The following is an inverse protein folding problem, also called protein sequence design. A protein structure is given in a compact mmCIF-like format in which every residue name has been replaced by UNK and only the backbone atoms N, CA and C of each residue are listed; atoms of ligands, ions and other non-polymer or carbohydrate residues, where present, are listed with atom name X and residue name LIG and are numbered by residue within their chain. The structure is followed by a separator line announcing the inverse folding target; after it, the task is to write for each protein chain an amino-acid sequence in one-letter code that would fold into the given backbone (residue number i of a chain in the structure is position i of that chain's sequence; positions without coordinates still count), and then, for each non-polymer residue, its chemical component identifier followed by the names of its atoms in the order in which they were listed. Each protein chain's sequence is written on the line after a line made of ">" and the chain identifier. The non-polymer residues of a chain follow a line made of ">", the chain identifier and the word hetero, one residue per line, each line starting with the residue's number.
data_IF_901951707066
#
_entry.id   IF_901951707066
#
_cell.length_a   1.000
_cell.length_b   1.000
_cell.length_c   1.000
_cell.angle_alpha   90.00
_cell.angle_beta   90.00
_cell.angle_gamma   90.00
#
_symmetry.space_group_name_H-M   'P 1'
#
loop_
_entity.id
_entity.type
_entity.pdbx_description
1 polymer ?
#
# COMPACT_ATOMS: atom_id res chain seq x y z
N UNK A 1 -21.23 3.84 -11.02
CA UNK A 1 -21.08 3.15 -9.51
C UNK A 1 -21.31 2.18 -9.32
N UNK A 2 -19.97 1.26 -8.34
CA UNK A 2 -20.20 -0.29 -7.82
C UNK A 2 -21.49 -0.92 -7.13
N UNK A 3 -21.77 -1.68 -7.44
CA UNK A 3 -22.89 -2.30 -6.63
C UNK A 3 -22.27 -2.50 -4.90
N UNK A 4 -21.30 -2.57 -4.24
CA UNK A 4 -21.07 -2.46 -3.24
C UNK A 4 -21.01 -0.96 -2.76
N UNK A 5 -20.53 -0.05 -3.21
CA UNK A 5 -21.40 1.53 -2.80
C UNK A 5 -22.46 1.70 -2.99
N UNK A 6 -23.46 1.47 -3.82
CA UNK A 6 -24.86 1.64 -3.81
C UNK A 6 -25.22 0.85 -2.71
N UNK A 7 -25.28 -0.59 -2.43
CA UNK A 7 -25.48 -1.32 -1.40
C UNK A 7 -25.11 -0.33 -0.04
N UNK A 8 -24.03 -0.09 -0.06
CA UNK A 8 -23.89 0.87 1.62
C UNK A 8 -24.45 2.44 1.37
N UNK A 9 -24.62 2.70 0.43
CA UNK A 9 -25.54 3.72 1.00
C UNK A 9 -26.57 3.50 0.95
N UNK A 10 -27.92 2.76 0.57
CA UNK A 10 -29.22 1.83 0.97
C UNK A 10 -29.15 1.99 2.29
N UNK A 11 -28.12 0.84 3.07
CA UNK A 11 -28.10 0.49 4.30
C UNK A 11 -27.79 1.59 5.18
N UNK A 12 -26.83 2.42 4.87
CA UNK A 12 -26.24 3.23 6.17
C UNK A 12 -27.50 4.38 5.57
N UNK A 13 -28.00 5.04 4.63
CA UNK A 13 -29.15 6.45 4.29
C UNK A 13 -30.27 5.97 4.76
N UNK A 14 -30.42 4.78 4.06
CA UNK A 14 -32.26 4.66 4.17
C UNK A 14 -32.65 3.32 4.81
N UNK A 15 -31.54 2.58 6.14
CA UNK A 15 -31.89 1.11 6.60
C UNK A 15 -32.34 0.38 5.76
N UNK A 16 -32.01 0.34 4.76
CA UNK A 16 -32.47 -0.63 3.83
C UNK A 16 -31.53 -1.50 3.62
N UNK A 17 -31.73 -3.26 3.55
CA UNK A 17 -30.87 -4.46 3.41
C UNK A 17 -31.57 -4.85 2.03
N UNK A 18 -30.87 -4.90 1.13
CA UNK A 18 -31.27 -5.55 -0.36
C UNK A 18 -31.24 -6.82 -0.16
N UNK A 19 -32.24 -7.59 -0.21
CA UNK A 19 -31.86 -9.28 -0.66
C UNK A 19 -32.76 -9.50 -1.47
N UNK A 20 -31.40 -10.53 -2.25
CA UNK A 20 -31.81 -11.05 -3.56
C UNK A 20 -31.19 -11.14 -4.70
N UNK A 21 -31.46 -11.30 -5.53
CA UNK A 21 -30.40 -11.33 -7.09
C UNK A 21 -29.90 -10.26 -7.38
N UNK A 22 -28.64 -10.21 -7.68
CA UNK A 22 -27.59 -8.77 -7.51
C UNK A 22 -27.12 -9.30 -8.98
N UNK A 23 -26.98 -8.08 -9.48
CA UNK A 23 -25.97 -7.98 -11.19
C UNK A 23 -25.16 -6.64 -11.21
N UNK A 24 -23.89 -7.02 -11.29
CA UNK A 24 -23.59 -5.89 -11.18
C UNK A 24 -22.97 -5.83 -13.05
N UNK A 25 -22.71 -4.33 -13.38
CA UNK A 25 -22.30 -4.26 -15.00
C UNK A 25 -20.92 -4.38 -15.40
N UNK A 26 -20.31 -3.55 -14.16
CA UNK A 26 -18.70 -3.86 -14.01
C UNK A 26 -18.45 -5.06 -13.88
N UNK A 27 -18.66 -5.92 -12.83
CA UNK A 27 -18.03 -7.25 -12.73
C UNK A 27 -18.80 -7.92 -13.81
N UNK A 28 -19.44 -7.81 -14.94
CA UNK A 28 -20.04 -9.06 -15.37
C UNK A 28 -18.80 -8.51 -16.75
N UNK A 29 -18.93 -6.77 -16.94
CA UNK A 29 -17.61 -6.47 -18.21
C UNK A 29 -16.46 -6.63 -17.77
N UNK A 30 -15.72 -7.00 -16.62
CA UNK A 30 -14.67 -7.47 -16.57
C UNK A 30 -14.30 -8.99 -16.50
N UNK A 31 -15.79 -9.87 -16.22
CA UNK A 31 -15.18 -11.42 -16.43
C UNK A 31 -15.22 -11.64 -17.83
N UNK A 32 -15.39 -11.08 -18.36
CA UNK A 32 -15.38 -11.09 -20.08
C UNK A 32 -13.99 -10.46 -20.14
N UNK A 33 -13.46 -9.69 -20.22
CA UNK A 33 -11.77 -9.36 -20.52
C UNK A 33 -11.23 -8.85 -19.18
N UNK A 34 -10.62 -9.39 -18.36
CA UNK A 34 -10.14 -9.07 -17.00
C UNK A 34 -8.94 -8.47 -17.32
N UNK A 35 -8.06 -8.32 -18.09
CA UNK A 35 -6.95 -7.73 -18.68
C UNK A 35 -7.24 -6.12 -19.04
N UNK A 36 -8.62 -5.57 -19.27
CA UNK A 36 -9.02 -4.58 -19.67
C UNK A 36 -9.23 -3.53 -18.38
N UNK A 37 -8.65 -2.10 -18.63
CA UNK A 37 -8.82 -0.93 -17.51
C UNK A 37 -10.41 -1.37 -17.41
N UNK A 38 -10.53 -0.50 -16.30
CA UNK A 38 -12.03 -0.62 -15.62
C UNK A 38 -12.53 0.69 -16.59
N UNK A 39 -14.00 0.04 -16.97
CA UNK A 39 -14.99 0.90 -18.03
C UNK A 39 -16.13 1.81 -17.32
N UNK A 40 -15.98 3.09 -18.00
CA UNK A 40 -17.14 3.81 -17.16
C UNK A 40 -18.06 3.49 -18.33
N UNK A 41 -19.66 3.67 -17.51
CA UNK A 41 -20.88 3.52 -18.32
C UNK A 41 -20.84 3.65 -19.51
N UNK A 42 -20.29 5.05 -19.90
CA UNK A 42 -20.52 5.59 -21.52
C UNK A 42 -19.59 4.39 -22.11
N UNK A 43 -18.23 3.82 -21.72
CA UNK A 43 -17.69 3.13 -22.70
C UNK A 43 -18.00 1.50 -22.56
N UNK A 44 -19.13 1.41 -21.82
CA UNK A 44 -19.78 -0.02 -21.91
C UNK A 44 -20.95 -0.12 -22.77
N UNK A 45 -21.75 1.24 -22.64
CA UNK A 45 -22.65 1.65 -23.64
C UNK A 45 -22.21 1.76 -25.38
N UNK A 46 -20.98 2.67 -25.21
CA UNK A 46 -20.51 2.35 -26.67
C UNK A 46 -19.68 1.32 -27.26
N UNK A 47 -18.87 -0.06 -26.18
CA UNK A 47 -18.92 -1.36 -27.12
C UNK A 47 -19.46 -2.12 -27.34
N UNK A 48 -20.78 -1.78 -25.98
CA UNK A 48 -21.77 -3.22 -26.11
C UNK A 48 -22.96 -3.21 -26.53
N UNK A 49 -23.45 -1.45 -26.13
CA UNK A 49 -25.01 -0.99 -26.85
C UNK A 49 -25.38 -0.28 -27.75
N UNK A 50 -24.42 0.36 -29.04
CA UNK A 50 -24.47 1.58 -29.68
C UNK A 50 -26.09 1.91 -29.99
N UNK A 51 -26.43 0.77 -29.78
CA UNK A 51 -28.14 1.65 -30.15
C UNK A 51 -28.78 2.41 -29.15
N UNK A 52 -27.88 2.35 -28.10
CA UNK A 52 -28.81 3.55 -27.10
C UNK A 52 -27.79 4.43 -26.91
N UNK A 53 -26.65 4.71 -27.54
CA UNK A 53 -25.94 6.19 -27.78
C UNK A 53 -26.55 7.30 -28.04
N UNK A 54 -27.74 7.59 -28.12
CA UNK A 54 -28.28 8.68 -28.63
C UNK A 54 -29.02 8.83 -27.25
N UNK A 55 -29.09 8.07 -26.10
CA UNK A 55 -29.86 8.44 -25.31
C UNK A 55 -28.66 8.45 -23.92
N UNK A 56 -27.62 8.61 -24.17
CA UNK A 56 -26.17 9.17 -23.51
C UNK A 56 -26.00 10.45 -23.70
N UNK A 57 -26.62 11.18 -25.00
CA UNK A 57 -26.62 12.40 -25.13
C UNK A 57 -27.39 13.07 -24.30
N UNK A 58 -28.09 12.82 -24.03
CA UNK A 58 -29.01 13.27 -22.52
C UNK A 58 -28.34 13.30 -21.13
N UNK A 59 -27.35 12.90 -21.25
CA UNK A 59 -26.75 12.56 -19.61
C UNK A 59 -25.43 13.89 -19.83
N UNK A 60 -26.08 15.17 -19.93
CA UNK A 60 -25.80 15.96 -19.79
C UNK A 60 -25.36 16.52 -18.53
N UNK A 61 -24.13 17.08 -18.25
CA UNK A 61 -23.74 17.62 -16.93
C UNK A 61 -24.54 18.69 -16.51
N UNK A 62 -25.29 19.49 -17.31
CA UNK A 62 -26.09 20.46 -16.90
C UNK A 62 -27.69 19.88 -17.02
N UNK A 63 -27.76 18.64 -16.99
CA UNK A 63 -29.26 18.24 -17.00
C UNK A 63 -29.69 17.77 -15.25
N UNK A 64 -30.70 17.63 -14.90
CA UNK A 64 -31.22 17.27 -13.77
C UNK A 64 -31.40 16.08 -13.04
N UNK A 65 -30.45 15.96 -11.91
CA UNK A 65 -29.80 14.68 -11.40
C UNK A 65 -31.04 13.65 -11.46
N UNK A 66 -32.39 14.04 -11.42
CA UNK A 66 -33.56 12.47 -11.40
C UNK A 66 -33.25 12.43 -13.14
N UNK A 67 -32.81 13.31 -14.39
CA UNK A 67 -33.11 12.33 -15.50
C UNK A 67 -32.09 11.70 -15.41
N UNK A 68 -31.19 12.57 -14.91
CA UNK A 68 -29.87 11.27 -15.07
C UNK A 68 -29.92 10.09 -14.28
N UNK A 69 -30.29 9.78 -13.46
CA UNK A 69 -30.63 8.56 -12.77
C UNK A 69 -31.47 7.45 -13.89
N UNK A 70 -32.95 8.03 -13.91
CA UNK A 70 -33.60 7.64 -15.05
C UNK A 70 -33.07 7.35 -16.44
N UNK A 71 -32.08 7.84 -16.90
CA UNK A 71 -31.18 7.36 -18.59
C UNK A 71 -30.54 6.86 -17.95
N UNK A 72 -29.56 6.38 -17.19
CA UNK A 72 -28.22 5.59 -16.20
C UNK A 72 -29.43 4.35 -15.99
N UNK A 73 -30.74 4.62 -15.19
CA UNK A 73 -31.21 3.15 -15.43
C UNK A 73 -31.74 1.79 -16.63
N UNK A 74 -31.98 2.80 -17.70
CA UNK A 74 -32.32 2.33 -18.66
C UNK A 74 -31.12 1.88 -19.37
N UNK A 75 -30.24 3.01 -19.46
CA UNK A 75 -28.61 2.16 -19.97
C UNK A 75 -28.31 1.08 -19.35
N UNK A 76 -28.34 0.90 -18.03
CA UNK A 76 -27.27 -0.15 -17.13
C UNK A 76 -28.41 -1.48 -17.34
N UNK A 77 -29.59 -1.02 -17.56
CA UNK A 77 -30.62 -2.57 -17.83
C UNK A 77 -30.31 -2.95 -18.92
N UNK A 78 -30.43 -2.28 -20.54
CA UNK A 78 -30.14 -2.47 -21.60
C UNK A 78 -28.82 -3.38 -21.87
N UNK A 79 -27.42 -2.70 -21.31
CA UNK A 79 -26.49 -3.29 -21.33
C UNK A 79 -26.23 -4.41 -20.53
N UNK A 80 -26.92 -4.61 -19.58
CA UNK A 80 -26.71 -5.68 -18.94
C UNK A 80 -27.04 -6.89 -19.84
N UNK A 81 -28.20 -7.04 -19.97
CA UNK A 81 -29.04 -7.87 -20.74
C UNK A 81 -28.11 -8.53 -22.04
N UNK A 82 -27.27 -7.95 -22.82
CA UNK A 82 -26.48 -7.87 -23.74
C UNK A 82 -24.79 -8.38 -22.96
N UNK A 83 -24.20 -8.03 -21.91
CA UNK A 83 -23.30 -8.48 -21.28
C UNK A 83 -24.28 -10.18 -20.80
N UNK A 84 -25.09 -10.11 -20.14
CA UNK A 84 -25.90 -11.45 -19.85
C UNK A 84 -25.64 -12.50 -20.95
N UNK A 85 -26.04 -11.93 -22.44
CA UNK A 85 -25.93 -12.93 -23.64
C UNK A 85 -24.48 -13.18 -23.63
N UNK A 86 -23.65 -12.24 -24.01
CA UNK A 86 -22.47 -12.85 -24.01
C UNK A 86 -21.74 -13.66 -23.37
N UNK A 87 -22.11 -13.33 -22.15
CA UNK A 87 -21.80 -14.47 -20.64
C UNK A 87 -22.18 -15.43 -20.83
N UNK A 88 -23.30 -15.90 -21.57
CA UNK A 88 -24.45 -16.94 -21.52
C UNK A 88 -23.81 -17.99 -22.90
N UNK A 89 -23.04 -17.18 -23.60
CA UNK A 89 -22.10 -17.37 -25.01
C UNK A 89 -21.08 -18.18 -24.68
N UNK A 90 -20.63 -17.36 -23.58
CA UNK A 90 -18.91 -17.71 -23.27
C UNK A 90 -18.85 -18.74 -21.82
N UNK A 91 -20.07 -19.65 -21.55
CA UNK A 91 -20.20 -20.39 -20.25
C UNK A 91 -20.23 -19.75 -19.05
N UNK A 92 -20.08 -18.37 -18.94
CA UNK A 92 -19.80 -18.25 -17.80
C UNK A 92 -20.96 -17.70 -16.89
N UNK A 93 -21.69 -17.58 -17.10
CA UNK A 93 -23.14 -17.07 -16.51
C UNK A 93 -23.48 -17.20 -15.36
N UNK A 94 -23.10 -18.66 -15.16
CA UNK A 94 -22.63 -19.31 -13.82
C UNK A 94 -22.27 -18.67 -12.74
N UNK A 95 -20.94 -18.86 -13.24
CA UNK A 95 -19.38 -18.22 -12.21
C UNK A 95 -20.06 -16.74 -12.02
N UNK A 96 -20.37 -15.85 -13.00
CA UNK A 96 -20.79 -14.79 -12.67
C UNK A 96 -22.07 -14.74 -11.36
N UNK A 97 -23.10 -15.41 -11.54
CA UNK A 97 -24.60 -15.09 -10.38
C UNK A 97 -24.37 -16.04 -9.18
N UNK A 98 -23.31 -17.35 -9.49
CA UNK A 98 -23.44 -18.06 -8.13
C UNK A 98 -22.20 -18.17 -7.00
N UNK A 99 -20.98 -16.90 -8.40
CA UNK A 99 -19.42 -17.06 -7.44
C UNK A 99 -19.46 -15.29 -7.38
N UNK A 100 -19.33 -15.15 -8.18
CA UNK A 100 -18.93 -13.19 -8.02
C UNK A 100 -19.78 -12.58 -7.42
N UNK A 101 -21.38 -12.74 -7.79
CA UNK A 101 -22.38 -11.67 -7.36
C UNK A 101 -22.28 -11.79 -6.05
N UNK A 102 -22.73 -12.91 -5.28
CA UNK A 102 -22.62 -13.32 -3.76
C UNK A 102 -21.41 -12.63 -3.05
N UNK A 103 -19.98 -12.82 -3.72
CA UNK A 103 -18.40 -12.34 -3.43
C UNK A 103 -18.70 -11.14 -3.27
N UNK A 104 -19.27 -10.12 -4.26
CA UNK A 104 -19.54 -8.39 -4.12
C UNK A 104 -20.43 -8.17 -2.89
N UNK A 105 -21.61 -9.07 -2.48
CA UNK A 105 -22.54 -8.89 -1.26
C UNK A 105 -21.45 -8.65 -0.46
N UNK A 106 -20.96 -9.69 -0.17
CA UNK A 106 -19.51 -10.35 1.08
C UNK A 106 -18.68 -9.04 1.14
N UNK A 107 -17.96 -8.95 0.13
CA UNK A 107 -17.34 -7.66 0.17
C UNK A 107 -18.07 -6.28 0.49
N UNK A 108 -19.34 -6.03 0.58
CA UNK A 108 -20.02 -4.80 0.80
C UNK A 108 -20.43 -4.79 2.27
N UNK A 109 -20.32 -5.93 2.96
CA UNK A 109 -20.97 -6.11 4.34
C UNK A 109 -19.35 -6.32 5.03
N UNK A 110 -18.41 -6.35 4.56
CA UNK A 110 -16.92 -6.47 4.82
C UNK A 110 -16.26 -5.01 5.53
N UNK A 111 -16.88 -4.19 4.05
CA UNK A 111 -16.56 -2.84 4.00
C UNK A 111 -17.54 -2.11 5.32
N UNK A 112 -19.19 -2.84 5.14
CA UNK A 112 -19.61 -1.91 6.47
C UNK A 112 -19.29 -1.94 7.59
N UNK A 113 -19.22 -3.36 8.03
CA UNK A 113 -18.51 -3.66 8.89
C UNK A 113 -17.02 -3.31 9.50
N UNK A 114 -16.21 -2.96 8.72
CA UNK A 114 -14.88 -2.62 9.03
C UNK A 114 -14.00 -3.44 10.24
N UNK A 115 -12.44 -2.64 10.27
CA UNK A 115 -11.63 -3.54 11.14
C UNK A 115 -11.39 -2.73 12.24
N UNK A 116 -11.76 -3.82 13.68
CA UNK A 116 -11.00 -2.28 14.91
C UNK A 116 -10.18 -1.75 14.91
N UNK A 117 -9.51 -0.61 15.54
CA UNK A 117 -8.40 -0.10 15.57
C UNK A 117 -8.09 0.32 17.38
N UNK A 118 -6.76 0.09 17.53
CA UNK A 118 -6.91 1.14 18.74
C UNK A 118 -5.32 1.83 18.76
N UNK A 119 -6.05 3.30 18.78
CA UNK A 119 -5.24 4.46 18.87
C UNK A 119 -3.93 3.96 19.44
N UNK A 120 -3.75 4.22 20.77
CA UNK A 120 -3.25 4.11 22.06
C UNK A 120 -2.34 3.06 21.67
N UNK A 121 -2.18 1.59 21.18
CA UNK A 121 -1.28 0.99 20.90
C UNK A 121 -0.82 1.57 19.70
N UNK A 122 -0.79 1.67 18.39
CA UNK A 122 -0.68 2.73 17.46
C UNK A 122 0.57 3.44 17.48
N UNK A 123 -0.27 4.59 18.58
CA UNK A 123 0.21 5.64 18.61
C UNK A 123 1.97 5.41 19.89
N UNK A 124 1.48 4.04 20.50
CA UNK A 124 2.86 3.85 21.57
C UNK A 124 3.70 3.30 20.41
N UNK A 125 3.73 2.30 19.09
CA UNK A 125 4.19 1.83 18.75
C UNK A 125 4.96 2.49 17.94
N UNK A 126 4.45 3.38 17.17
CA UNK A 126 4.89 4.63 16.56
C UNK A 126 6.01 5.26 16.86
N UNK A 127 6.02 5.69 18.26
CA UNK A 127 6.79 6.76 19.28
C UNK A 127 8.26 5.31 19.45
N UNK A 128 7.67 4.10 19.89
CA UNK A 128 8.84 2.98 19.67
C UNK A 128 9.57 2.97 18.44
N UNK A 129 9.07 3.10 17.21
CA UNK A 129 9.64 3.22 15.99
C UNK A 129 10.21 4.24 15.90
N UNK A 130 9.57 5.19 15.94
CA UNK A 130 10.94 6.52 16.09
C UNK A 130 11.46 7.02 16.55
N UNK A 131 11.85 6.46 18.24
CA UNK A 131 13.16 6.52 18.60
C UNK A 131 13.97 5.71 18.41
N UNK A 132 13.58 4.25 17.79
CA UNK A 132 14.61 3.20 17.24
C UNK A 132 15.51 3.77 15.54
N UNK A 133 14.04 4.92 14.92
CA UNK A 133 14.91 5.47 13.74
C UNK A 133 15.98 6.39 14.45
N UNK A 134 15.96 7.44 15.14
CA UNK A 134 16.34 8.20 15.28
C UNK A 134 18.17 7.38 16.01
N UNK A 135 17.90 6.50 16.85
CA UNK A 135 19.30 6.13 17.15
C UNK A 135 19.82 4.93 15.87
N UNK A 136 19.24 4.53 15.01
CA UNK A 136 19.84 4.34 13.65
C UNK A 136 20.36 5.69 13.19
N UNK A 137 19.52 6.32 12.99
CA UNK A 137 20.24 7.43 12.22
C UNK A 137 21.58 8.14 12.84
N UNK A 138 21.71 8.21 14.24
CA UNK A 138 22.86 8.15 15.01
C UNK A 138 24.13 6.86 14.59
N UNK A 139 23.87 6.03 14.48
CA UNK A 139 24.65 5.05 13.96
C UNK A 139 25.33 4.83 12.87
N UNK A 140 24.14 5.09 11.96
CA UNK A 140 24.51 5.21 10.87
C UNK A 140 25.84 6.31 10.08
N UNK A 141 25.28 7.52 11.18
CA UNK A 141 26.36 8.69 10.77
C UNK A 141 27.73 8.54 11.36
N UNK A 142 27.43 7.87 12.79
CA UNK A 142 28.88 7.35 13.46
C UNK A 142 29.66 6.86 12.36
N UNK A 143 29.09 5.46 11.51
CA UNK A 143 29.34 4.65 10.65
C UNK A 143 30.15 4.72 9.31
N UNK A 144 29.53 6.11 9.18
CA UNK A 144 30.22 6.50 7.75
C UNK A 144 31.04 8.06 8.04
N UNK A 145 30.92 8.40 9.03
CA UNK A 145 31.98 9.22 9.46
C UNK A 145 31.33 10.71 9.43
N UNK A 146 30.21 11.08 8.60
CA UNK A 146 29.53 12.38 8.21
C UNK A 146 27.92 11.89 8.23
N UNK A 147 27.24 13.16 8.02
CA UNK A 147 25.85 13.08 7.87
C UNK A 147 25.19 12.84 6.29
N UNK A 148 24.43 12.28 6.17
CA UNK A 148 23.80 12.45 4.67
C UNK A 148 22.23 11.59 4.96
N UNK A 149 21.57 11.61 3.50
CA UNK A 149 20.58 11.39 3.17
C UNK A 149 19.60 9.84 3.51
N UNK A 150 19.43 9.08 4.80
CA UNK A 150 19.28 7.46 4.28
C UNK A 150 17.71 7.33 3.42
N UNK A 151 17.05 8.56 3.65
CA UNK A 151 15.99 8.54 2.65
C UNK A 151 16.55 8.38 0.94
N UNK A 152 18.02 9.16 0.68
CA UNK A 152 18.67 9.23 -0.90
C UNK A 152 19.19 7.77 -1.33
N UNK A 153 18.15 7.42 -1.80
CA UNK A 153 19.36 5.95 -2.46
C UNK A 153 20.68 6.31 -3.34
N UNK A 154 20.53 7.25 -3.42
CA UNK A 154 22.31 8.00 -4.36
C UNK A 154 23.11 8.20 -3.25
N UNK A 155 23.01 9.04 -2.24
CA UNK A 155 23.66 9.17 -1.05
C UNK A 155 23.64 7.82 -0.30
N UNK A 156 23.09 7.15 0.01
CA UNK A 156 23.61 5.97 0.56
C UNK A 156 24.31 4.82 -0.45
N UNK A 157 24.09 5.40 -1.74
CA UNK A 157 25.07 4.64 -2.49
C UNK A 157 26.57 5.59 -2.86
N UNK A 158 26.22 6.51 -2.30
CA UNK A 158 27.74 7.12 -2.14
C UNK A 158 28.35 7.00 -1.24
N UNK A 159 27.89 6.17 -0.31
CA UNK A 159 28.71 6.30 0.96
C UNK A 159 29.39 4.71 1.08
N UNK A 160 28.71 3.80 0.42
CA UNK A 160 29.03 2.43 0.52
C UNK A 160 29.68 2.40 -0.55
N UNK A 161 29.66 2.26 -1.55
CA UNK A 161 30.40 2.36 -2.97
C UNK A 161 31.91 3.15 -3.35
N UNK A 162 31.75 4.60 -2.79
CA UNK A 162 32.67 5.42 -3.18
C UNK A 162 33.71 5.67 -1.85
N UNK A 163 33.11 5.61 -0.17
CA UNK A 163 33.54 5.94 0.43
C UNK A 163 34.13 4.58 1.09
N UNK A 164 33.05 3.68 1.46
CA UNK A 164 33.28 1.93 2.19
C UNK A 164 34.30 1.39 0.92
N UNK A 165 34.33 1.95 0.04
CA UNK A 165 34.55 1.04 -1.33
C UNK A 165 34.25 -0.26 -1.35
N UNK A 166 32.90 -0.66 -1.15
CA UNK A 166 32.22 -2.01 -0.95
C UNK A 166 31.66 -2.45 -2.66
N UNK A 167 31.84 -3.78 -2.53
CA UNK A 167 31.58 -4.30 -3.71
C UNK A 167 30.55 -4.03 -4.46
N UNK A 168 30.00 -3.52 -5.68
CA UNK A 168 28.82 -3.17 -6.42
C UNK A 168 28.08 -4.85 -6.40
N UNK A 169 28.54 -5.50 -7.02
CA UNK A 169 27.75 -6.67 -7.19
C UNK A 169 27.89 -7.58 -5.79
N UNK A 170 28.29 -7.53 -4.68
CA UNK A 170 27.73 -7.99 -2.89
C UNK A 170 28.59 -9.50 -3.43
N UNK A 171 29.80 -10.06 -4.06
CA UNK A 171 30.44 -11.08 -4.31
C UNK A 171 31.64 -11.16 -4.11
N UNK A 172 31.84 -12.28 -3.06
CA UNK A 172 33.57 -12.50 -2.63
C UNK A 172 34.13 -12.66 -3.62
N UNK A 173 34.26 -13.38 -4.60
CA UNK A 173 35.01 -14.35 -5.80
C UNK A 173 35.28 -13.36 -6.12
N UNK A 174 37.03 -13.46 -6.84
CA UNK A 174 37.21 -12.72 -7.35
C UNK A 174 36.95 -13.02 -8.78
N UNK A 175 36.43 -12.21 -9.92
CA UNK A 175 36.12 -11.92 -10.96
C UNK A 175 36.87 -10.89 -11.49
N UNK A 176 37.79 -10.03 -11.96
CA UNK A 176 38.11 -9.50 -12.75
C UNK A 176 37.81 -9.52 -13.93
N UNK A 177 36.89 -9.17 -14.35
CA UNK A 177 35.92 -9.30 -15.28
C UNK A 177 34.12 -8.27 -15.41
N UNK A 178 34.23 -7.20 -15.31
CA UNK A 178 34.01 -6.40 -16.37
C UNK A 178 34.45 -4.74 -16.33
N UNK A 179 35.08 -4.11 -17.26
CA UNK A 179 35.79 -2.81 -17.28
C UNK A 179 34.51 -2.50 -17.12
N UNK A 180 34.41 -1.57 -15.87
CA UNK A 180 33.06 -0.45 -15.61
C UNK A 180 34.37 0.41 -14.59
N UNK A 181 35.09 1.12 -15.69
CA UNK A 181 35.89 2.30 -15.98
C UNK A 181 34.44 3.71 -16.04
N UNK A 182 33.40 3.33 -15.16
CA UNK A 182 32.58 4.57 -15.15
C UNK A 182 32.98 5.76 -14.80
N UNK A 183 34.59 5.93 -14.76
CA UNK A 183 35.23 7.43 -14.10
C UNK A 183 35.13 8.42 -15.19
N UNK A 184 33.88 8.93 -15.42
CA UNK A 184 34.17 10.04 -16.66
C UNK A 184 34.74 11.07 -15.40
N UNK A 185 36.49 11.35 -15.41
CA UNK A 185 37.28 12.18 -15.03
C UNK A 185 37.30 13.27 -16.11
N UNK A 186 36.16 14.09 -15.64
CA UNK A 186 35.77 15.73 -16.38
C UNK A 186 36.50 16.41 -15.04
N UNK A 187 37.18 17.85 -14.85
CA UNK A 187 38.03 18.08 -14.56
C UNK A 187 37.17 18.54 -12.89
N UNK A 188 38.57 18.96 -12.04
CA UNK A 188 37.83 19.54 -11.03
C UNK A 188 36.84 19.79 -10.30
N UNK A 189 36.70 19.12 -9.03
CA UNK A 189 35.85 19.07 -8.13
C UNK A 189 34.99 18.39 -7.93
N UNK A 190 34.67 17.63 -7.13
CA UNK A 190 33.83 16.02 -6.73
C UNK A 190 33.78 15.03 -7.65
N UNK A 191 34.10 13.99 -7.85
CA UNK A 191 33.66 12.51 -8.46
C UNK A 191 32.31 12.80 -8.12
N UNK A 192 31.22 12.47 -9.21
CA UNK A 192 29.99 12.33 -9.05
C UNK A 192 29.85 10.94 -9.92
N UNK A 193 28.85 9.99 -9.11
CA UNK A 193 28.57 8.49 -9.59
C UNK A 193 27.98 8.62 -10.63
N UNK A 194 28.35 8.15 -12.24
CA UNK A 194 27.93 8.34 -13.44
C UNK A 194 26.94 7.01 -13.73
N UNK A 195 27.24 6.00 -12.63
CA UNK A 195 26.09 5.30 -12.86
C UNK A 195 25.47 4.65 -11.37
N UNK A 196 24.19 4.87 -11.57
CA UNK A 196 23.16 4.54 -10.56
C UNK A 196 23.84 3.04 -10.12
N UNK A 197 24.45 3.17 -9.09
CA UNK A 197 24.63 1.66 -8.10
C UNK A 197 23.29 1.32 -7.55
N UNK A 198 22.24 -0.17 -7.61
CA UNK A 198 21.41 -0.51 -6.98
C UNK A 198 21.97 -0.72 -5.40
N UNK A 199 21.04 -0.11 -4.41
CA UNK A 199 20.88 -0.23 -3.04
C UNK A 199 19.68 -1.07 -2.87
N UNK A 200 19.04 -1.97 -3.82
CA UNK A 200 18.02 -2.70 -3.21
C UNK A 200 18.49 -3.62 -1.74
N UNK A 201 17.78 -4.03 -1.14
CA UNK A 201 17.39 -4.56 -0.02
C UNK A 201 18.33 -6.39 -0.36
N UNK A 202 18.15 -6.52 -1.21
CA UNK A 202 19.27 -8.28 -1.65
C UNK A 202 20.98 -8.04 -1.68
N UNK A 203 21.35 -6.14 -2.22
CA UNK A 203 22.67 -5.77 -2.04
C UNK A 203 23.22 -5.92 -0.97
N UNK A 204 22.19 -4.97 -0.11
CA UNK A 204 22.35 -4.54 1.05
C UNK A 204 22.56 -5.92 2.40
N UNK A 205 21.73 -7.11 2.25
CA UNK A 205 22.01 -8.09 2.55
C UNK A 205 23.36 -9.08 2.21
N UNK A 206 23.44 -9.18 1.03
CA UNK A 206 25.00 -9.41 0.50
C UNK A 206 26.13 -8.93 1.43
N UNK A 207 25.82 -7.20 1.38
CA UNK A 207 26.71 -6.63 2.10
C UNK A 207 26.92 -6.63 3.39
N UNK A 208 26.21 -7.16 4.40
CA UNK A 208 25.99 -6.71 5.90
C UNK A 208 27.15 -7.55 6.55
N UNK A 209 27.47 -9.08 6.00
CA UNK A 209 28.80 -9.09 6.36
C UNK A 209 29.93 -8.59 6.19
N UNK A 210 30.06 -7.89 5.29
CA UNK A 210 31.64 -6.57 5.03
C UNK A 210 31.39 -5.73 5.73
N UNK A 211 30.20 -5.12 6.06
CA UNK A 211 30.11 -3.69 7.08
C UNK A 211 29.06 -3.67 7.84
N UNK A 212 28.87 -3.49 8.81
CA UNK A 212 27.86 -2.72 9.32
C UNK A 212 26.66 -1.94 9.50
N UNK A 213 27.27 -1.12 8.66
CA UNK A 213 26.39 0.20 7.88
C UNK A 213 24.76 -0.56 7.05
N UNK A 214 25.38 -1.38 5.93
CA UNK A 214 24.46 -1.89 5.48
C UNK A 214 22.81 -2.66 6.37
N UNK A 215 23.27 -3.31 7.45
CA UNK A 215 22.52 -4.02 8.10
C UNK A 215 21.93 -2.92 8.66
N UNK A 216 22.10 -1.83 9.41
CA UNK A 216 21.95 -0.89 10.16
C UNK A 216 20.65 0.65 9.13
N UNK A 217 21.05 0.24 7.61
CA UNK A 217 20.35 0.82 6.54
C UNK A 217 18.92 0.01 6.13
N UNK A 218 18.57 -1.39 5.86
CA UNK A 218 18.48 -2.15 6.02
C UNK A 218 16.91 -1.84 7.24
N UNK A 219 17.07 -2.48 8.11
CA UNK A 219 16.79 -2.22 9.50
C UNK A 219 15.71 -0.60 9.68
N UNK A 220 16.47 0.04 9.21
CA UNK A 220 15.90 1.60 9.02
C UNK A 220 14.92 1.68 7.81
N UNK A 221 15.42 1.53 6.61
CA UNK A 221 14.36 1.49 5.66
C UNK A 221 13.13 0.48 5.96
N UNK A 222 13.20 -0.43 6.88
CA UNK A 222 11.90 -1.36 7.18
C UNK A 222 11.46 -0.51 8.07
N UNK A 223 11.88 0.38 9.35
CA UNK A 223 10.81 0.90 10.11
C UNK A 223 10.45 2.40 9.62
N UNK A 224 11.09 2.93 8.24
CA UNK A 224 10.78 3.99 7.74
C UNK A 224 9.44 3.33 6.70
N UNK A 225 9.50 2.22 6.16
CA UNK A 225 8.64 1.80 5.35
C UNK A 225 6.88 1.67 6.16
N UNK A 226 7.19 0.86 7.02
CA UNK A 226 6.04 0.73 7.85
C UNK A 226 5.81 1.43 8.56
N UNK A 227 6.19 2.53 8.62
CA UNK A 227 5.79 4.01 9.62
C UNK A 227 4.62 4.35 8.59
N UNK A 228 5.59 4.85 7.04
CA UNK A 228 4.81 5.62 6.33
C UNK A 228 4.05 5.02 5.89
N UNK A 229 4.02 4.12 4.98
CA UNK A 229 2.89 3.05 4.41
C UNK A 229 1.67 2.57 4.86
N UNK A 230 1.83 2.27 6.55
CA UNK A 230 0.80 1.35 7.28
C UNK A 230 0.66 2.33 8.40
N UNK A 231 1.66 2.57 8.92
CA UNK A 231 0.95 3.58 10.35
C UNK A 231 0.34 4.35 10.21
N UNK A 232 0.84 5.96 9.28
CA UNK A 232 -0.06 6.90 9.15
C UNK A 232 -0.77 6.60 8.44
N UNK A 233 -1.63 6.27 7.39
CA UNK A 233 -2.24 5.93 6.75
C UNK A 233 -3.40 5.30 7.36
N UNK A 234 -3.09 3.92 8.58
CA UNK A 234 -4.29 3.96 9.26
C UNK A 234 -4.35 4.57 10.22
N UNK A 235 -3.85 5.71 10.69
CA UNK A 235 -4.18 6.52 11.89
C UNK A 235 -4.91 7.67 11.22
N UNK A 236 -4.77 8.14 9.77
CA UNK A 236 -5.56 9.04 8.93
C UNK A 236 -6.64 8.75 8.76
N UNK A 237 -6.80 7.77 8.35
CA UNK A 237 -8.19 6.81 7.68
C UNK A 237 -9.38 6.17 9.01
N UNK A 238 -8.38 6.48 10.21
CA UNK A 238 -9.65 6.16 11.78
C UNK A 238 -10.76 6.40 11.49
N UNK A 239 -11.89 5.75 12.11
CA UNK A 239 -13.28 6.63 11.90
C UNK A 239 -13.68 6.77 13.47
N UNK A 240 -14.21 7.17 14.06
CA UNK A 240 -15.20 7.00 15.75
C UNK A 240 -16.56 5.85 15.46
N UNK A 241 -16.76 4.92 15.64
CA UNK A 241 -17.81 4.33 15.26
C UNK A 241 -18.73 4.13 16.74
N UNK A 242 -19.91 4.92 17.03
CA UNK A 242 -20.53 5.68 17.57
C UNK A 242 -21.31 4.80 18.81
N UNK A 243 -21.35 3.58 17.83
CA UNK A 243 -22.49 2.01 18.61
C UNK A 243 -21.32 1.40 19.19
N UNK A 244 -20.40 1.33 18.85
CA UNK A 244 -19.43 0.37 19.30
C UNK A 244 -18.05 0.90 20.08
N UNK A 245 -18.48 2.34 20.28
CA UNK A 245 -17.26 3.26 21.33
C UNK A 245 -16.06 2.79 20.62
N UNK A 246 -15.50 2.65 19.82
CA UNK A 246 -13.74 1.83 19.06
C UNK A 246 -13.85 2.91 17.50
N UNK A 247 -12.28 2.54 17.86
CA UNK A 247 -12.22 3.46 16.55
C UNK A 247 -12.15 2.67 15.81
N UNK A 248 -12.79 2.49 14.53
CA UNK A 248 -12.79 1.16 13.00
C UNK A 248 -11.85 2.18 12.21
N UNK A 249 -11.27 1.15 11.24
CA UNK A 249 -11.26 1.45 9.70
C UNK A 249 -11.87 0.99 8.28
N UNK A 250 -12.15 0.95 7.49
CA UNK A 250 -13.52 0.98 6.30
C UNK A 250 -12.50 1.06 5.51
N UNK A 251 -11.78 -0.01 5.13
CA UNK A 251 -11.38 -0.49 3.53
C UNK A 251 -12.03 -0.72 2.46
N UNK A 252 -11.51 -0.03 1.45
CA UNK A 252 -12.52 -0.29 0.00
C UNK A 252 -12.14 -1.48 -0.88
N UNK A 253 -12.80 -2.49 -0.94
CA UNK A 253 -12.57 -3.38 -1.73
C UNK A 253 -12.53 -3.14 -3.61
N UNK A 254 -11.58 -4.06 -3.90
CA UNK A 254 -11.05 -3.95 -5.83
C UNK A 254 -11.41 -5.16 -5.90
N UNK A 255 -12.11 -5.27 -6.64
CA UNK A 255 -12.25 -6.75 -7.68
C UNK A 255 -11.58 -6.95 -8.83
N UNK A 256 -11.35 -5.91 -9.43
CA UNK A 256 -11.01 -5.80 -10.77
C UNK A 256 -9.56 -5.97 -11.46
N UNK A 257 -8.97 -7.11 -10.78
CA UNK A 257 -7.57 -8.13 -11.04
C UNK A 257 -7.69 -9.18 -12.27
N UNK A 258 -6.61 -8.57 -12.52
CA UNK A 258 -6.46 -9.79 -14.05
C UNK A 258 -6.66 -11.01 -13.81
N UNK A 259 -6.20 -11.22 -12.41
CA UNK A 259 -6.35 -13.02 -11.80
C UNK A 259 -7.46 -12.87 -10.77
N UNK A 260 -8.65 -11.89 -10.85
CA UNK A 260 -9.31 -12.41 -10.17
C UNK A 260 -8.93 -12.02 -8.49
N UNK A 261 -8.09 -12.07 -7.78
CA UNK A 261 -7.88 -11.51 -6.78
C UNK A 261 -8.71 -10.15 -6.03
N UNK A 262 -9.20 -10.27 -5.27
CA UNK A 262 -9.53 -8.65 -4.32
C UNK A 262 -8.09 -8.01 -3.38
N UNK A 263 -8.52 -6.65 -3.83
CA UNK A 263 -7.52 -5.83 -3.26
C UNK A 263 -8.45 -4.93 -2.28
N UNK A 264 -7.71 -4.47 -1.47
CA UNK A 264 -8.42 -3.54 -0.70
C UNK A 264 -7.44 -1.93 -0.72
N UNK A 265 -8.28 -0.75 -0.76
CA UNK A 265 -7.69 0.45 -0.68
C UNK A 265 -8.20 1.21 0.43
N UNK A 266 -7.62 2.09 1.01
CA UNK A 266 -7.68 3.23 2.09
C UNK A 266 -8.57 2.76 3.00
N UNK A 267 -7.39 2.08 3.93
CA UNK A 267 -5.59 2.29 3.49
C UNK A 267 -5.96 0.22 2.86
N UNK A 268 -5.09 -0.35 2.24
CA UNK A 268 -4.32 -1.22 1.99
C UNK A 268 -3.40 -1.99 3.29
N UNK A 269 -4.31 -2.73 4.29
CA UNK A 269 -4.62 -3.90 5.40
C UNK A 269 -4.30 -5.55 5.00
N UNK A 270 -3.96 -5.47 3.43
CA UNK A 270 -3.50 -6.72 3.07
C UNK A 270 -2.05 -6.46 2.98
N UNK A 271 -1.49 -4.96 3.16
CA UNK A 271 0.16 -5.11 3.03
C UNK A 271 0.75 -4.85 4.60
N UNK A 272 -0.36 -5.15 5.57
CA UNK A 272 0.63 -4.99 6.71
C UNK A 272 1.64 -5.55 7.07
N UNK A 273 2.86 -4.69 8.23
CA UNK A 273 3.80 -5.81 7.79
C UNK A 273 3.78 -6.63 8.99
N UNK A 274 4.22 -8.30 9.05
CA UNK A 274 4.68 -9.03 9.27
C UNK A 274 4.98 -8.74 11.15
N UNK A 275 5.17 -9.44 11.83
CA UNK A 275 6.23 -8.89 13.19
C UNK A 275 7.35 -8.99 12.74
N UNK A 276 8.31 -8.05 13.96
CA UNK A 276 9.62 -8.02 13.81
C UNK A 276 10.03 -7.96 14.96
N UNK A 277 11.32 -8.15 15.61
CA UNK A 277 11.84 -7.99 16.46
C UNK A 277 12.95 -6.62 16.12
N UNK A 278 13.10 -5.15 17.45
CA UNK A 278 13.30 -4.42 17.44
C UNK A 278 14.30 -4.12 18.25
N UNK A 279 16.09 -4.01 18.40
CA UNK A 279 16.64 -3.99 19.52
C UNK A 279 16.58 -2.80 19.75
N UNK A 280 16.16 -2.61 21.35
CA UNK A 280 16.43 -0.95 21.68
C UNK A 280 18.20 -1.32 22.33
N UNK A 281 18.82 -0.49 22.58
CA UNK A 281 20.06 -0.19 23.36
C UNK A 281 19.50 0.10 24.78
N UNK A 282 19.40 -0.88 26.01
CA UNK A 282 19.15 -0.98 27.44
C UNK A 282 19.98 0.54 27.50
N UNK A 283 19.43 1.70 27.83
CA UNK A 283 19.76 2.66 28.43
C UNK A 283 20.63 1.79 29.74
N UNK A 284 21.71 1.57 30.05
CA UNK A 284 22.58 1.39 30.91
C UNK A 284 23.34 2.40 32.41
N UNK A 285 21.91 2.80 32.83
CA UNK A 285 22.26 3.33 33.87
C UNK A 285 23.43 2.65 34.79
N UNK A 286 24.60 2.53 34.73
CA UNK A 286 25.44 2.05 35.24
C UNK A 286 25.89 3.64 36.74
N UNK A 287 25.06 3.55 37.18
CA UNK A 287 25.16 4.40 38.64
C UNK A 287 26.29 4.03 39.29
N UNK A 288 27.41 5.05 39.75
CA UNK A 288 28.68 4.01 40.42
C UNK A 288 28.11 4.03 41.72
N UNK A 289 29.29 3.69 42.36
CA UNK A 289 29.02 2.76 43.63
C UNK A 289 29.10 4.31 44.82
N UNK A 290 28.12 4.40 45.65
CA UNK A 290 27.99 4.89 46.54
C UNK A 290 29.46 5.05 47.59
N UNK A 291 30.43 5.66 47.66
CA UNK A 291 30.97 5.55 48.33
C UNK A 291 30.55 6.71 49.37
N UNK A 292 30.35 6.08 50.50
CA UNK A 292 30.12 6.56 51.93
C UNK A 292 30.74 6.24 53.40
N UNK A 293 31.82 6.46 53.32
CA UNK A 293 32.82 6.09 54.22
C UNK A 293 32.47 7.60 55.26
N UNK A 294 31.53 7.08 56.50
CA UNK A 294 31.71 8.17 57.75
C UNK A 294 31.76 7.12 59.23
N UNK A 295 32.26 6.40 59.46
CA UNK A 295 32.81 6.24 60.91
C UNK A 295 32.09 7.61 61.86
N UNK A 296 32.15 7.63 62.51
CA UNK A 296 31.94 7.11 63.76
C UNK A 296 30.48 7.27 64.84
N UNK A 297 29.79 6.64 66.08
CA UNK A 297 30.36 6.27 66.89
C UNK A 297 29.47 6.44 68.13
N UNK A 298 29.19 5.93 69.05
CA UNK A 298 28.30 6.21 70.85
C UNK A 298 26.68 6.25 70.40
#
# INVERSE_FOLDING_TARGET
>A
MTSSRVYKTLVLSCGISLEGPCEDLKVACWLLDPGSEERTLTNMVTCYCPVDLPLLDGHSPTASPRLQAAIDSVLIHSTMRHLTTLLEKDGMINVFRSVEMPSQVCLALLELNGVGFSWEECDRQKHVMQAKLSALETQAYRLAGHNFSLTSTKDVAQVLFLELHLPPSGDMSGGRGKKTLGYSRRGTGHARLGKQFSTTKDILEKLSPLHPLPGVILEWRRITNALTTVVFPLQRERRHHPLMVMDRIHPVSRTHTATGRVSFTEPNIQNVPKDFEIQMASVVEESPPSQDGRRTGW
#
